data_IF_521714667244
#
_entry.id   IF_521714667244
#
_cell.length_a   1.000
_cell.length_b   1.000
_cell.length_c   1.000
_cell.angle_alpha   90.00
_cell.angle_beta   90.00
_cell.angle_gamma   90.00
#
_symmetry.space_group_name_H-M   'P 1'
#
loop_
_entity.id
_entity.type
_entity.pdbx_description
1 polymer ?
#
# COMPACT_ATOMS: atom_id res chain seq x y z
N UNK A 1 -18.14 -19.21 -21.83
CA UNK A 1 -16.49 -19.86 -22.26
C UNK A 1 -15.98 -19.08 -23.26
N UNK A 2 -15.41 -17.64 -22.19
CA UNK A 2 -14.59 -16.64 -22.82
C UNK A 2 -13.39 -16.87 -22.87
N UNK A 3 -12.54 -17.91 -22.45
CA UNK A 3 -11.23 -18.19 -22.16
C UNK A 3 -10.49 -18.58 -23.56
N UNK A 4 -10.95 -19.31 -24.80
CA UNK A 4 -10.95 -19.96 -25.88
C UNK A 4 -10.24 -18.81 -26.88
N UNK A 5 -11.12 -17.61 -27.15
CA UNK A 5 -10.92 -16.08 -27.99
C UNK A 5 -9.81 -15.62 -27.93
N UNK A 6 -9.58 -15.24 -26.21
CA UNK A 6 -8.23 -14.20 -25.81
C UNK A 6 -7.00 -15.22 -26.25
N UNK A 7 -7.23 -16.69 -25.51
CA UNK A 7 -5.82 -17.46 -25.92
C UNK A 7 -5.78 -17.63 -27.32
N UNK A 8 -6.35 -17.79 -28.23
CA UNK A 8 -6.74 -18.09 -29.76
C UNK A 8 -5.95 -16.44 -30.47
N UNK A 9 -6.65 -15.27 -30.05
CA UNK A 9 -5.85 -14.07 -30.48
C UNK A 9 -4.35 -14.03 -30.03
N UNK A 10 -3.94 -14.03 -28.96
CA UNK A 10 -2.51 -13.95 -28.52
C UNK A 10 -1.36 -15.46 -29.10
N UNK A 11 -1.64 -16.54 -29.64
CA UNK A 11 -1.65 -17.17 -30.72
C UNK A 11 -1.43 -17.10 -31.81
N UNK A 12 -2.36 -16.05 -31.97
CA UNK A 12 -2.05 -15.51 -33.78
C UNK A 12 -1.77 -14.36 -33.45
N UNK A 13 -1.44 -13.63 -32.56
CA UNK A 13 -0.75 -12.46 -32.42
C UNK A 13 0.22 -12.30 -31.38
N UNK A 14 1.48 -12.68 -31.52
CA UNK A 14 2.69 -12.80 -30.44
C UNK A 14 3.30 -11.85 -29.89
N UNK A 15 3.50 -10.84 -30.99
CA UNK A 15 3.78 -9.44 -30.67
C UNK A 15 2.94 -8.53 -29.39
N UNK A 16 1.82 -9.38 -29.14
CA UNK A 16 0.93 -8.59 -28.05
C UNK A 16 1.03 -8.88 -26.85
N UNK A 17 1.54 -10.51 -26.72
CA UNK A 17 1.61 -10.87 -25.49
C UNK A 17 2.88 -10.17 -24.53
N UNK A 18 3.89 -9.69 -24.82
CA UNK A 18 4.63 -8.92 -24.20
C UNK A 18 4.00 -7.27 -23.62
N UNK A 19 3.31 -6.71 -24.46
CA UNK A 19 2.98 -5.86 -24.61
C UNK A 19 1.31 -5.93 -23.53
N UNK A 20 1.17 -7.11 -23.35
CA UNK A 20 -0.20 -7.00 -22.53
C UNK A 20 0.40 -7.62 -21.19
N UNK A 21 1.53 -8.24 -21.39
CA UNK A 21 2.23 -9.05 -20.13
C UNK A 21 2.39 -7.68 -19.18
N UNK A 22 3.40 -6.53 -19.59
CA UNK A 22 3.77 -5.25 -19.01
C UNK A 22 2.50 -4.85 -18.74
N UNK A 23 1.15 -4.47 -19.12
CA UNK A 23 0.10 -3.69 -19.09
C UNK A 23 -0.37 -4.40 -17.46
N UNK A 24 -0.86 -5.41 -18.14
CA UNK A 24 -1.32 -6.49 -16.47
C UNK A 24 -0.33 -6.37 -15.20
N UNK A 25 1.05 -6.51 -15.52
CA UNK A 25 1.85 -6.38 -14.45
C UNK A 25 1.76 -4.94 -14.09
N UNK A 26 1.55 -4.14 -14.42
CA UNK A 26 1.31 -2.59 -14.18
C UNK A 26 0.24 -2.54 -13.11
N UNK A 27 -0.95 -2.66 -14.15
CA UNK A 27 -2.19 -2.63 -13.42
C UNK A 27 -2.43 -3.52 -11.92
N UNK A 28 -2.25 -4.93 -12.33
CA UNK A 28 -1.87 -5.50 -10.86
C UNK A 28 -1.18 -4.80 -9.49
N UNK A 29 -0.14 -4.53 -10.42
CA UNK A 29 1.01 -3.52 -8.96
C UNK A 29 0.36 -2.20 -8.56
N UNK A 30 -0.25 -1.91 -9.61
CA UNK A 30 -1.20 -0.28 -9.08
C UNK A 30 -2.20 -0.63 -8.05
N UNK A 31 -3.10 -2.01 -8.36
CA UNK A 31 -4.34 -2.34 -7.76
C UNK A 31 -3.87 -3.02 -6.45
N UNK A 32 -2.48 -3.77 -6.25
CA UNK A 32 -2.12 -4.42 -4.88
C UNK A 32 -1.39 -3.11 -4.37
N UNK A 33 -0.82 -2.03 -4.66
CA UNK A 33 -0.18 -0.80 -3.86
C UNK A 33 -1.45 -0.27 -3.26
N UNK A 34 -2.46 -0.18 -4.28
CA UNK A 34 -3.78 1.01 -3.60
C UNK A 34 -4.30 -0.03 -2.52
N UNK A 35 -4.55 -0.92 -2.65
CA UNK A 35 -5.18 -2.37 -1.52
C UNK A 35 -4.25 -2.02 -0.12
N UNK A 36 -2.98 -2.07 -0.61
CA UNK A 36 -2.07 -1.99 0.78
C UNK A 36 -2.19 -0.74 1.39
N UNK A 37 -2.06 0.11 0.68
CA UNK A 37 -2.22 1.77 1.31
C UNK A 37 -3.57 2.10 2.21
N UNK A 38 -4.40 1.61 1.34
CA UNK A 38 -5.69 1.93 1.90
C UNK A 38 -5.89 0.91 3.46
N UNK A 39 -5.22 -0.05 3.67
CA UNK A 39 -5.31 -0.84 4.71
C UNK A 39 -4.20 -0.54 5.34
N UNK A 40 -3.29 -0.25 5.40
CA UNK A 40 -1.86 -0.30 6.08
C UNK A 40 -1.36 1.14 6.46
N UNK A 41 -2.02 2.01 5.73
CA UNK A 41 -1.15 3.54 5.69
C UNK A 41 -2.15 4.02 6.75
N UNK A 42 -1.61 4.80 7.55
CA UNK A 42 -2.53 5.82 8.88
C UNK A 42 -3.33 7.32 7.63
N UNK A 43 -2.23 7.57 6.96
CA UNK A 43 -2.94 8.65 6.58
C UNK A 43 -4.22 8.92 5.46
N UNK A 44 -4.74 7.38 4.74
CA UNK A 44 -6.17 7.33 4.38
C UNK A 44 -6.71 7.41 5.12
N UNK A 45 -8.16 7.88 5.33
CA UNK A 45 -8.86 8.24 6.18
C UNK A 45 -10.37 7.50 5.58
N UNK A 46 -10.83 6.94 6.05
CA UNK A 46 -12.06 6.41 4.96
C UNK A 46 -13.10 6.63 6.15
N UNK A 47 -13.21 7.29 7.39
CA UNK A 47 -13.92 7.96 8.40
C UNK A 47 -13.70 8.72 9.21
N UNK A 48 -14.23 10.34 9.08
CA UNK A 48 -13.90 11.53 9.43
C UNK A 48 -14.24 11.70 11.35
N UNK A 49 -15.30 10.51 11.53
CA UNK A 49 -15.91 10.38 12.85
C UNK A 49 -14.50 10.36 13.72
N UNK A 50 -14.46 10.93 14.63
CA UNK A 50 -12.97 10.94 15.99
C UNK A 50 -11.73 10.34 15.22
N UNK A 51 -11.58 11.33 13.93
CA UNK A 51 -10.34 11.22 13.23
C UNK A 51 -9.06 11.55 14.20
N UNK A 52 -8.22 10.92 14.63
CA UNK A 52 -7.36 11.48 15.48
C UNK A 52 -5.82 11.75 14.59
N UNK A 53 -5.29 12.66 14.35
CA UNK A 53 -3.83 13.19 13.33
C UNK A 53 -3.10 11.78 13.38
N UNK A 54 -3.12 11.60 11.85
CA UNK A 54 -2.32 10.66 11.42
C UNK A 54 -0.97 10.01 12.27
N UNK A 55 -0.23 11.28 12.19
CA UNK A 55 0.84 10.38 13.07
C UNK A 55 1.08 9.73 14.51
N UNK A 56 -0.74 10.08 15.05
CA UNK A 56 -1.04 9.48 16.22
C UNK A 56 -0.95 8.24 16.29
N UNK A 57 -1.64 7.65 14.65
CA UNK A 57 -1.79 5.96 14.91
C UNK A 57 0.07 5.16 14.89
N UNK A 58 0.69 5.80 14.24
CA UNK A 58 2.37 5.64 14.09
C UNK A 58 3.03 5.14 15.23
N UNK A 59 3.47 3.58 15.07
CA UNK A 59 4.31 2.85 16.37
C UNK A 59 5.07 3.01 15.13
N UNK A 60 6.64 3.70 16.39
CA UNK A 60 7.93 3.98 15.87
C UNK A 60 8.42 2.75 15.63
N UNK A 61 8.49 1.82 16.37
CA UNK A 61 8.98 0.72 16.82
C UNK A 61 8.86 -0.34 15.18
N UNK A 62 7.61 0.01 14.40
CA UNK A 62 6.75 -0.88 13.55
C UNK A 62 7.82 -0.06 11.91
N UNK A 63 8.46 -1.44 11.41
CA UNK A 63 8.31 -1.72 9.92
C UNK A 63 6.94 -0.10 9.01
N UNK A 64 7.17 0.91 8.63
CA UNK A 64 6.59 1.87 8.00
C UNK A 64 6.48 1.62 7.04
N UNK A 65 7.20 1.16 6.12
CA UNK A 65 7.46 0.53 4.62
C UNK A 65 7.07 -0.78 4.64
N UNK A 66 6.65 -0.99 2.68
CA UNK A 66 6.38 -2.31 2.21
C UNK A 66 7.98 -3.17 2.56
N UNK A 67 9.00 -2.63 2.16
CA UNK A 67 10.73 -2.96 2.57
C UNK A 67 11.01 -1.98 3.63
N UNK A 68 12.01 -2.05 4.74
CA UNK A 68 12.25 -1.56 5.54
C UNK A 68 13.97 -2.17 6.20
N UNK A 69 14.68 -1.20 5.76
CA UNK A 69 16.27 -1.85 5.86
C UNK A 69 16.70 -0.78 6.54
N UNK A 70 17.37 -1.27 8.13
CA UNK A 70 17.77 0.01 9.37
C UNK A 70 17.21 0.85 9.55
N UNK A 71 16.09 0.50 10.03
CA UNK A 71 15.10 1.28 10.65
C UNK A 71 16.14 2.20 11.91
N UNK A 72 16.05 3.36 11.60
CA UNK A 72 16.54 4.19 12.76
C UNK A 72 15.51 4.93 13.59
N UNK A 73 14.36 5.14 13.14
CA UNK A 73 13.01 5.50 14.25
C UNK A 73 12.65 5.09 15.06
N UNK A 74 13.05 5.26 16.67
CA UNK A 74 12.46 4.95 17.81
C UNK A 74 11.05 6.05 18.20
N UNK A 75 11.02 5.53 19.56
CA UNK A 75 9.73 6.40 20.29
C UNK A 75 10.68 6.69 21.12
N UNK A 76 10.50 8.69 21.51
CA UNK A 76 10.88 9.39 21.73
C UNK A 76 10.12 9.61 23.40
N UNK A 77 10.89 9.25 24.58
CA UNK A 77 9.88 8.94 26.25
C UNK A 77 9.34 10.72 25.84
N UNK A 78 9.94 11.51 26.13
CA UNK A 78 9.52 12.97 25.81
C UNK A 78 8.41 13.39 25.69
N UNK A 79 8.12 13.08 24.09
CA UNK A 79 6.85 12.83 23.64
C UNK A 79 5.69 11.95 24.00
N UNK A 80 5.85 10.69 25.11
CA UNK A 80 5.17 10.18 25.36
C UNK A 80 4.28 10.53 26.43
N UNK A 81 5.83 11.22 27.32
CA UNK A 81 4.95 11.94 28.39
C UNK A 81 4.21 13.18 28.13
N UNK A 82 4.40 13.97 27.35
CA UNK A 82 3.52 15.32 26.99
C UNK A 82 2.04 14.47 26.47
N UNK A 83 2.24 13.18 25.68
CA UNK A 83 0.95 12.99 25.27
C UNK A 83 -0.04 12.30 25.97
N UNK A 84 0.91 11.44 27.33
CA UNK A 84 -0.29 11.37 28.24
C UNK A 84 -0.77 12.67 29.35
N UNK A 85 0.34 13.65 29.85
CA UNK A 85 -0.19 14.96 30.08
C UNK A 85 -1.46 15.23 29.66
N UNK A 86 -1.83 15.66 27.88
CA UNK A 86 -2.11 16.51 26.97
C UNK A 86 -3.39 15.78 26.55
N UNK A 87 -3.60 14.06 27.17
CA UNK A 87 -5.09 13.62 26.57
C UNK A 87 -5.72 12.83 28.26
#
# INVERSE_FOLDING_TARGET
MVTGGFVQMLRKRKELIPLIGFMAFAATGATSACIYFLFTKTDVILNKNANPEPWERLDPSKPQKLITIKQQWKPVEELEIVKKLTK
#
